data_IF_500512751772
#
_entry.id   IF_500512751772
#
_cell.length_a   1.000
_cell.length_b   1.000
_cell.length_c   1.000
_cell.angle_alpha   90.00
_cell.angle_beta   90.00
_cell.angle_gamma   90.00
#
_symmetry.space_group_name_H-M   'P 1'
#
loop_
_entity.id
_entity.type
_entity.pdbx_description
1 polymer ?
#
# COMPACT_ATOMS: atom_id res chain seq x y z
N UNK A 1 -9.07 15.97 -22.80
CA UNK A 1 -8.59 14.38 -21.80
C UNK A 1 -8.49 15.05 -20.31
N UNK A 2 -9.04 13.84 -20.02
CA UNK A 2 -8.81 14.00 -18.22
C UNK A 2 -7.15 13.52 -17.66
N UNK A 3 -6.90 14.59 -17.09
CA UNK A 3 -5.31 14.34 -16.32
C UNK A 3 -5.39 13.20 -15.41
N UNK A 4 -4.61 12.32 -15.53
CA UNK A 4 -4.45 11.45 -14.67
C UNK A 4 -3.10 11.03 -14.13
N UNK A 5 -3.35 10.88 -12.65
CA UNK A 5 -1.98 10.18 -11.97
C UNK A 5 -1.43 8.84 -11.64
N UNK A 6 -0.66 8.28 -12.25
CA UNK A 6 -0.67 6.76 -11.18
C UNK A 6 0.24 6.47 -10.30
N UNK A 7 -0.47 5.78 -9.50
CA UNK A 7 0.78 5.54 -8.29
C UNK A 7 0.71 4.01 -8.45
N UNK A 8 1.88 3.51 -8.58
CA UNK A 8 2.27 2.37 -8.23
C UNK A 8 3.24 2.06 -7.52
N UNK A 9 3.85 0.94 -7.43
CA UNK A 9 4.73 0.41 -6.60
C UNK A 9 6.18 0.59 -7.52
N UNK A 10 7.14 1.15 -7.33
CA UNK A 10 8.42 1.10 -8.06
C UNK A 10 9.73 0.13 -7.20
N UNK A 11 9.71 0.33 -6.08
CA UNK A 11 10.65 -0.69 -5.21
C UNK A 11 10.43 -2.10 -5.22
N UNK A 12 11.54 -2.42 -5.59
CA UNK A 12 11.16 -4.53 -5.93
C UNK A 12 12.43 -4.97 -4.60
N UNK A 13 12.37 -5.94 -4.29
CA UNK A 13 13.42 -6.75 -3.38
C UNK A 13 14.93 -7.15 -4.56
N UNK A 14 14.43 -7.35 -5.67
CA UNK A 14 15.43 -7.51 -7.07
C UNK A 14 15.63 -6.63 -8.01
N UNK A 15 16.35 -6.23 -8.44
CA UNK A 15 15.89 -5.25 -9.71
C UNK A 15 15.17 -6.47 -10.94
N UNK A 16 15.45 -7.30 -10.81
CA UNK A 16 14.04 -7.55 -11.73
C UNK A 16 12.64 -7.62 -11.30
N UNK A 17 12.24 -7.50 -10.03
CA UNK A 17 10.94 -7.08 -9.20
C UNK A 17 10.83 -5.45 -9.53
N UNK A 18 11.59 -4.74 -10.18
CA UNK A 18 12.05 -3.41 -9.94
C UNK A 18 11.40 -3.20 -11.32
N UNK A 19 11.97 -3.58 -12.26
CA UNK A 19 11.61 -4.08 -13.99
C UNK A 19 10.65 -4.16 -13.86
N UNK A 20 9.92 -5.04 -13.48
CA UNK A 20 8.67 -5.93 -13.61
C UNK A 20 7.79 -4.67 -13.22
N UNK A 21 7.79 -4.22 -11.57
CA UNK A 21 7.20 -2.98 -11.66
C UNK A 21 7.45 -2.03 -12.37
N UNK A 22 7.89 -1.52 -13.27
CA UNK A 22 8.01 -0.64 -14.00
C UNK A 22 7.27 -0.96 -15.79
N UNK A 23 7.24 -2.13 -15.71
CA UNK A 23 6.52 -2.47 -16.72
C UNK A 23 5.11 -2.36 -16.61
N UNK A 24 4.52 -3.04 -15.11
CA UNK A 24 3.28 -3.16 -15.39
C UNK A 24 2.66 -1.36 -15.30
N UNK A 25 3.65 -0.91 -14.59
CA UNK A 25 3.19 0.75 -14.54
C UNK A 25 2.85 1.25 -16.18
N UNK A 26 3.96 1.06 -16.93
CA UNK A 26 3.96 0.86 -18.14
C UNK A 26 3.08 0.49 -18.99
N UNK A 27 2.58 -0.57 -18.90
CA UNK A 27 0.91 -1.26 -19.67
C UNK A 27 -0.31 -0.72 -18.80
N UNK A 28 -0.68 -0.14 -17.32
CA UNK A 28 -0.89 0.53 -16.76
C UNK A 28 -1.77 1.92 -17.69
N UNK A 29 -0.32 2.83 -17.47
CA UNK A 29 -0.22 3.84 -17.93
C UNK A 29 -1.06 3.64 -19.62
N UNK A 30 -0.26 2.90 -20.70
CA UNK A 30 -0.77 2.65 -21.77
C UNK A 30 -2.39 2.41 -21.78
N UNK A 31 -2.96 1.61 -21.11
CA UNK A 31 -4.30 1.03 -20.80
C UNK A 31 -5.27 2.36 -20.39
N UNK A 32 -5.03 3.62 -19.35
CA UNK A 32 -5.39 4.82 -19.31
C UNK A 32 -5.36 5.55 -20.42
N UNK A 33 -4.32 5.51 -21.31
CA UNK A 33 -4.56 6.89 -22.19
C UNK A 33 -5.61 5.76 -23.11
N UNK A 34 -5.50 4.73 -24.07
CA UNK A 34 -6.32 4.13 -24.14
C UNK A 34 -8.22 4.60 -24.02
N UNK A 35 -8.23 4.99 -22.49
CA UNK A 35 -9.43 5.25 -21.93
C UNK A 35 -9.43 6.74 -22.27
N UNK A 36 -8.70 7.70 -22.77
CA UNK A 36 -9.06 8.94 -22.67
C UNK A 36 -8.43 9.66 -21.59
N UNK A 37 -7.32 9.00 -20.50
CA UNK A 37 -6.45 9.55 -19.10
C UNK A 37 -5.33 9.71 -19.76
N UNK A 38 -4.80 11.38 -19.90
CA UNK A 38 -3.72 11.98 -19.87
C UNK A 38 -2.83 11.41 -18.59
N UNK A 39 -2.47 10.34 -18.56
CA UNK A 39 -1.43 9.78 -17.80
C UNK A 39 -0.23 9.97 -17.19
N UNK A 40 0.19 10.81 -15.85
CA UNK A 40 1.21 11.18 -15.46
C UNK A 40 1.62 9.69 -14.65
N UNK A 41 3.27 9.03 -15.11
CA UNK A 41 3.63 8.05 -14.66
C UNK A 41 5.00 8.34 -14.31
N UNK A 42 5.35 8.25 -12.80
CA UNK A 42 6.71 8.43 -12.37
C UNK A 42 7.67 7.52 -12.58
N UNK A 43 7.51 6.49 -13.06
CA UNK A 43 8.32 5.57 -13.56
C UNK A 43 8.71 5.69 -14.85
N UNK A 44 7.85 6.14 -15.78
CA UNK A 44 8.40 6.47 -17.35
C UNK A 44 9.03 7.57 -17.23
N UNK A 45 8.88 8.40 -16.16
CA UNK A 45 9.85 9.61 -16.21
C UNK A 45 11.11 9.45 -15.61
N UNK A 46 11.06 9.05 -14.44
CA UNK A 46 11.99 9.57 -13.30
C UNK A 46 12.85 7.78 -13.16
N UNK A 47 12.41 6.59 -13.48
CA UNK A 47 12.89 5.37 -12.94
C UNK A 47 14.31 5.23 -12.96
N UNK A 48 14.94 5.54 -13.68
CA UNK A 48 16.68 5.73 -13.76
C UNK A 48 17.20 7.16 -13.33
N UNK A 49 16.90 8.06 -12.25
CA UNK A 49 17.27 9.01 -11.84
C UNK A 49 17.56 9.17 -10.36
N UNK A 50 17.70 8.30 -10.05
CA UNK A 50 18.31 8.04 -8.70
C UNK A 50 19.58 7.92 -7.85
N UNK A 51 20.45 8.85 -9.19
CA UNK A 51 21.53 9.42 -8.55
C UNK A 51 21.69 10.37 -6.97
N UNK A 52 22.27 9.89 -5.99
CA UNK A 52 21.98 10.93 -5.13
C UNK A 52 22.40 11.57 -4.73
N UNK A 53 21.04 12.37 -4.53
CA UNK A 53 21.29 13.93 -3.88
C UNK A 53 19.66 14.64 -4.23
N UNK A 54 18.91 14.20 -5.09
CA UNK A 54 17.93 14.68 -5.67
C UNK A 54 16.33 14.02 -5.16
N UNK A 55 16.11 13.32 -4.24
CA UNK A 55 15.11 12.15 -3.94
C UNK A 55 14.17 13.35 -3.48
N UNK A 56 14.52 14.75 -3.02
CA UNK A 56 13.35 15.33 -1.99
C UNK A 56 12.50 16.43 -3.35
N UNK A 57 13.69 16.83 -4.29
CA UNK A 57 13.10 17.41 -5.74
C UNK A 57 12.01 16.92 -6.92
N UNK A 58 12.49 15.23 -6.75
CA UNK A 58 11.50 14.24 -7.31
C UNK A 58 10.42 14.00 -6.53
N UNK A 59 9.80 14.25 -5.77
CA UNK A 59 8.90 13.74 -4.14
C UNK A 59 8.14 15.23 -4.62
N UNK A 60 9.19 16.28 -4.84
CA UNK A 60 8.30 17.56 -4.72
C UNK A 60 7.99 17.95 -6.12
N UNK A 61 8.49 17.49 -7.40
CA UNK A 61 7.90 17.18 -9.10
C UNK A 61 7.18 16.27 -8.85
N UNK A 62 6.84 15.49 -8.52
CA UNK A 62 5.78 14.11 -7.96
C UNK A 62 4.76 15.06 -7.83
N UNK A 63 4.62 15.39 -6.27
CA UNK A 63 3.53 15.92 -6.08
C UNK A 63 3.00 17.20 -6.83
N UNK A 64 3.25 17.79 -7.24
CA UNK A 64 3.51 19.03 -7.98
C UNK A 64 2.59 18.73 -9.36
N UNK A 65 2.74 17.60 -9.58
CA UNK A 65 2.24 16.82 -10.76
C UNK A 65 0.73 16.24 -10.72
N UNK A 66 0.99 15.74 -9.44
CA UNK A 66 -0.55 15.42 -8.57
C UNK A 66 -1.55 16.17 -8.50
N UNK A 67 -0.88 17.32 -8.19
CA UNK A 67 -1.71 18.30 -7.61
C UNK A 67 -2.75 18.83 -9.35
N UNK A 68 -2.08 19.22 -10.10
CA UNK A 68 -2.97 19.50 -11.63
C UNK A 68 -3.86 18.25 -12.37
N UNK A 69 -3.24 16.85 -11.34
CA UNK A 69 -4.41 15.21 -11.64
C UNK A 69 -6.22 15.79 -11.22
N UNK A 70 -6.83 14.60 -12.18
CA UNK A 70 -8.37 15.33 -11.73
C UNK A 70 -8.57 13.66 -11.38
N UNK A 71 -7.50 12.64 -11.63
CA UNK A 71 -7.91 11.46 -11.13
C UNK A 71 -6.55 10.74 -10.32
N UNK A 72 -6.49 10.04 -9.37
CA UNK A 72 -5.36 9.45 -9.10
C UNK A 72 -5.52 7.78 -9.38
N UNK A 73 -5.46 7.08 -10.07
CA UNK A 73 -5.37 5.25 -10.52
C UNK A 73 -4.33 4.52 -9.66
N UNK A 74 -4.71 3.97 -8.59
CA UNK A 74 -3.70 3.29 -7.81
C UNK A 74 -3.53 1.54 -8.12
N UNK A 75 -3.01 0.92 -8.65
CA UNK A 75 -2.39 -0.27 -9.59
C UNK A 75 -2.06 -0.85 -8.48
N UNK A 76 -2.44 -2.36 -8.20
CA UNK A 76 -2.50 -3.40 -7.63
C UNK A 76 -1.23 -3.37 -6.21
N UNK A 77 -1.62 -3.93 -5.38
CA UNK A 77 0.03 -3.70 -4.61
C UNK A 77 0.61 -2.23 -3.98
N UNK A 78 -0.30 -1.15 -4.25
CA UNK A 78 -0.03 0.06 -3.68
C UNK A 78 -0.10 -0.03 -1.94
N UNK A 79 -1.07 -0.96 -1.82
CA UNK A 79 -1.71 -0.63 -0.56
C UNK A 79 -0.61 -0.98 1.11
N UNK A 80 0.98 -1.74 0.23
CA UNK A 80 1.72 -2.14 1.21
C UNK A 80 2.68 -1.55 0.55
N UNK A 81 3.09 -0.57 -0.21
CA UNK A 81 3.91 0.72 -0.33
C UNK A 81 4.03 1.58 0.21
N UNK A 82 5.35 1.98 0.99
CA UNK A 82 5.36 3.40 2.20
C UNK A 82 5.48 4.73 0.99
N UNK A 83 5.83 4.24 -0.21
CA UNK A 83 5.86 5.58 -1.17
C UNK A 83 4.63 5.65 -2.13
N UNK A 84 3.93 4.69 -2.48
CA UNK A 84 2.67 4.56 -2.32
C UNK A 84 1.92 5.03 -1.38
N UNK A 85 1.49 5.00 -0.25
CA UNK A 85 1.04 5.41 0.59
C UNK A 85 0.78 6.87 0.97
N UNK A 86 2.34 7.82 0.73
CA UNK A 86 2.39 9.05 0.77
C UNK A 86 2.04 9.80 -0.45
N UNK A 87 1.73 8.97 -1.68
CA UNK A 87 0.92 9.69 -2.91
C UNK A 87 -0.20 9.86 -2.23
N UNK A 88 -0.82 8.52 -2.20
CA UNK A 88 -2.40 8.23 -1.71
C UNK A 88 -3.09 9.41 -0.75
N UNK A 89 -2.20 9.48 0.35
CA UNK A 89 -2.64 11.02 1.52
C UNK A 89 -2.18 12.17 0.86
N UNK A 90 -1.22 12.50 0.04
CA UNK A 90 -1.33 13.51 -0.94
C UNK A 90 -2.32 13.54 -2.14
N UNK A 91 -2.68 12.71 -2.60
CA UNK A 91 -4.23 12.89 -3.48
C UNK A 91 -5.36 12.85 -2.79
N UNK A 92 -5.36 12.34 -1.42
CA UNK A 92 -6.55 12.92 -0.42
C UNK A 92 -6.77 14.43 0.14
N UNK A 93 -5.26 15.24 0.55
CA UNK A 93 -5.34 16.04 0.58
C UNK A 93 -6.11 17.38 -0.16
N UNK A 94 -5.33 16.99 -1.19
CA UNK A 94 -5.95 17.84 -2.57
C UNK A 94 -7.62 17.35 -3.08
N UNK A 95 -8.61 16.52 -2.52
CA UNK A 95 -9.93 15.80 -2.93
C UNK A 95 -9.55 15.27 -4.14
N UNK A 96 -8.22 14.85 -4.67
CA UNK A 96 -8.58 14.18 -5.86
C UNK A 96 -9.01 13.00 -5.58
N UNK A 97 -10.12 12.33 -6.72
CA UNK A 97 -10.68 11.00 -6.59
C UNK A 97 -8.92 9.90 -6.80
N UNK A 98 -9.28 8.89 -6.22
CA UNK A 98 -8.09 7.51 -6.22
C UNK A 98 -9.44 6.83 -6.57
N UNK A 99 -8.64 5.92 -8.00
CA UNK A 99 -9.70 4.68 -8.26
C UNK A 99 -8.64 3.53 -8.31
N UNK A 100 -9.07 2.05 -8.02
CA UNK A 100 -8.30 0.95 -8.04
C UNK A 100 -8.85 0.49 -9.27
N UNK A 101 -9.45 0.43 -10.14
CA UNK A 101 -10.31 -0.03 -10.93
C UNK A 101 -10.72 0.56 -12.00
N UNK A 102 -10.30 0.10 -13.03
CA UNK A 102 -11.30 0.64 -14.56
C UNK A 102 -12.55 0.99 -14.25
N UNK A 103 -13.36 0.12 -13.86
CA UNK A 103 -15.06 -0.11 -13.31
C UNK A 103 -15.28 1.60 -12.61
N UNK A 104 -14.17 1.73 -11.49
CA UNK A 104 -14.34 3.19 -10.94
C UNK A 104 -13.77 4.18 -11.31
N UNK A 105 -12.76 4.08 -12.78
CA UNK A 105 -12.70 5.14 -13.14
C UNK A 105 -13.22 5.50 -13.98
N UNK A 106 -14.00 5.05 -14.79
CA UNK A 106 -15.18 5.17 -16.00
C UNK A 106 -16.15 5.69 -15.52
N UNK A 107 -16.65 5.50 -14.51
CA UNK A 107 -17.61 6.40 -13.78
C UNK A 107 -17.09 7.63 -13.21
N UNK A 108 -15.77 8.06 -12.58
CA UNK A 108 -14.99 9.41 -12.53
C UNK A 108 -15.12 9.74 -13.64
N UNK A 109 -14.81 9.42 -15.10
CA UNK A 109 -14.58 9.92 -16.28
C UNK A 109 -15.93 10.08 -16.30
N UNK A 110 -16.96 9.16 -16.45
CA UNK A 110 -17.89 9.97 -16.98
C UNK A 110 -18.43 11.50 -15.98
N UNK A 111 -18.60 11.48 -14.62
CA UNK A 111 -19.04 12.75 -14.42
C UNK A 111 -18.16 13.68 -14.32
N UNK A 112 -16.76 13.67 -14.74
CA UNK A 112 -16.14 14.73 -15.21
C UNK A 112 -16.29 15.20 -16.25
N UNK A 113 -16.81 14.53 -17.50
CA UNK A 113 -17.29 14.76 -18.57
C UNK A 113 -18.55 15.89 -18.92
N UNK A 114 -19.83 15.23 -17.35
CA UNK A 114 -20.65 15.94 -17.49
C UNK A 114 -20.59 17.20 -16.46
N UNK A 115 -19.29 17.08 -16.18
CA UNK A 115 -18.69 19.01 -15.19
C UNK A 115 -19.81 18.38 -13.81
N UNK A 116 -20.30 17.29 -13.14
CA UNK A 116 -20.35 16.71 -11.74
C UNK A 116 -19.03 16.91 -10.83
N UNK A 117 -17.82 17.37 -11.08
CA UNK A 117 -16.73 17.28 -10.58
C UNK A 117 -17.45 17.52 -8.91
N UNK A 118 -18.06 18.43 -8.15
CA UNK A 118 -18.60 17.97 -7.03
C UNK A 118 -19.20 16.73 -6.27
N UNK A 119 -19.60 15.93 -7.32
CA UNK A 119 -20.30 14.54 -7.10
C UNK A 119 -19.67 13.07 -7.21
N UNK A 120 -18.23 13.79 -7.70
CA UNK A 120 -17.36 12.61 -7.01
C UNK A 120 -17.04 12.95 -5.71
N UNK A 121 -17.51 12.24 -4.78
CA UNK A 121 -17.39 11.82 -3.55
C UNK A 121 -15.70 11.45 -3.43
N UNK A 122 -14.90 12.59 -2.78
CA UNK A 122 -13.76 12.22 -2.62
C UNK A 122 -13.71 11.05 -2.26
N UNK A 123 -13.01 9.93 -2.90
CA UNK A 123 -12.97 8.53 -2.97
C UNK A 123 -13.05 7.63 -1.29
N UNK A 124 -14.45 7.50 -1.42
CA UNK A 124 -14.93 6.72 0.16
C UNK A 124 -14.07 6.20 0.51
N UNK A 125 -13.16 6.42 1.13
CA UNK A 125 -12.01 5.72 1.55
C UNK A 125 -11.55 4.47 1.24
N UNK A 126 -10.53 4.41 -0.01
CA UNK A 126 -10.56 3.11 -0.80
C UNK A 126 -10.45 2.44 0.61
N UNK A 127 -11.81 0.97 0.29
CA UNK A 127 -11.41 0.67 1.51
C UNK A 127 -10.43 0.41 1.99
N UNK A 128 -10.10 0.51 3.45
CA UNK A 128 -8.45 0.41 3.89
C UNK A 128 -8.13 -0.75 3.84
N UNK A 129 -6.69 -1.22 3.00
CA UNK A 129 -6.97 -2.93 2.47
C UNK A 129 -6.65 -3.72 3.52
N UNK A 130 -6.82 -3.43 4.53
CA UNK A 130 -6.91 -4.31 5.92
C UNK A 130 -8.19 -4.92 6.25
N UNK A 131 -9.39 -3.74 5.61
CA UNK A 131 -10.90 -4.60 5.62
C UNK A 131 -11.35 -5.20 5.01
N UNK A 132 -12.41 -6.39 5.66
CA UNK A 132 -12.61 -7.65 4.83
C UNK A 132 -11.60 -8.97 4.94
N UNK A 133 -10.06 -8.13 5.69
CA UNK A 133 -9.08 -8.98 5.61
C UNK A 133 -9.09 -9.59 7.05
N UNK A 134 -8.48 -11.11 7.52
CA UNK A 134 -8.10 -11.73 8.46
C UNK A 134 -6.58 -11.66 8.66
N UNK A 135 -6.20 -10.81 9.55
CA UNK A 135 -4.57 -10.85 10.24
C UNK A 135 -4.57 -11.67 11.94
N UNK A 136 -3.44 -12.08 12.42
CA UNK A 136 -3.01 -12.76 13.09
C UNK A 136 -2.58 -11.73 14.10
N UNK A 137 -3.20 -11.42 15.57
CA UNK A 137 -3.15 -10.18 16.28
C UNK A 137 -2.68 -10.72 17.73
N UNK A 138 -1.56 -9.96 18.57
CA UNK A 138 -1.89 -9.97 19.77
C UNK A 138 -2.78 -9.79 20.81
N UNK A 139 -3.18 -10.63 21.57
CA UNK A 139 -4.59 -10.25 22.27
C UNK A 139 -3.73 -10.77 23.45
N UNK A 140 -3.58 -9.62 24.55
CA UNK A 140 -2.75 -10.71 25.97
C UNK A 140 -1.56 -10.97 25.79
N UNK A 141 -1.54 -12.48 25.84
CA UNK A 141 -0.29 -13.26 25.39
C UNK A 141 -0.64 -14.14 24.36
N UNK A 142 -1.69 -14.26 23.54
CA UNK A 142 -1.60 -15.56 22.97
C UNK A 142 -2.02 -14.36 21.24
N UNK A 143 -2.07 -14.86 20.19
CA UNK A 143 -1.97 -14.88 18.69
C UNK A 143 -3.42 -15.49 18.34
N UNK A 144 -4.16 -14.43 17.94
CA UNK A 144 -5.78 -14.53 17.58
C UNK A 144 -5.81 -14.71 16.15
N UNK A 145 -6.44 -14.95 15.26
CA UNK A 145 -7.45 -14.11 13.91
C UNK A 145 -8.25 -13.52 14.39
N UNK A 146 -8.05 -12.24 13.44
CA UNK A 146 -8.72 -11.01 14.06
C UNK A 146 -9.46 -10.74 12.39
N UNK A 147 -10.46 -10.45 12.39
CA UNK A 147 -11.04 -9.78 10.56
C UNK A 147 -11.18 -8.46 10.69
N UNK A 148 -10.74 -7.93 10.11
CA UNK A 148 -10.99 -6.31 10.15
C UNK A 148 -12.11 -6.32 9.14
N UNK A 149 -12.78 -5.48 9.94
CA UNK A 149 -14.31 -5.43 10.02
C UNK A 149 -14.51 -3.38 9.75
N UNK A 150 -13.57 -2.89 9.97
CA UNK A 150 -13.80 -1.18 9.31
C UNK A 150 -12.31 -0.61 10.24
N UNK A 151 -12.11 0.70 9.10
CA UNK A 151 -11.43 1.38 9.72
C UNK A 151 -11.92 3.06 10.78
N UNK A 152 -10.89 3.16 11.79
CA UNK A 152 -11.62 4.38 12.43
C UNK A 152 -11.49 5.28 11.77
N UNK A 153 -11.99 6.47 12.36
CA UNK A 153 -11.94 8.09 12.07
C UNK A 153 -10.28 8.62 12.66
N UNK A 154 -9.82 7.65 13.31
CA UNK A 154 -8.54 8.71 14.13
C UNK A 154 -7.43 7.65 14.12
N UNK A 155 -7.66 6.73 12.87
CA UNK A 155 -6.62 5.78 12.74
C UNK A 155 -6.53 4.70 13.47
N UNK A 156 -6.06 3.49 13.14
CA UNK A 156 -6.61 1.87 13.03
C UNK A 156 -7.53 1.47 12.76
N UNK A 157 -8.34 -0.16 13.57
CA UNK A 157 -8.98 -0.63 12.66
C UNK A 157 -10.33 -1.45 14.27
N UNK A 158 -11.38 -1.14 13.68
CA UNK A 158 -12.07 -2.39 14.68
C UNK A 158 -12.36 -3.79 13.37
N UNK A 159 -11.61 -4.63 14.58
CA UNK A 159 -12.24 -6.05 14.19
C UNK A 159 -13.14 -6.92 14.75
N UNK A 160 -13.03 -8.07 14.38
CA UNK A 160 -13.71 -9.26 15.48
C UNK A 160 -12.66 -10.56 15.06
N UNK A 161 -12.16 -11.13 16.69
CA UNK A 161 -11.95 -12.16 16.81
C UNK A 161 -12.65 -13.44 16.77
N UNK A 162 -11.98 -14.35 15.54
CA UNK A 162 -13.01 -15.27 15.00
C UNK A 162 -13.05 -16.42 15.33
N UNK A 163 -12.50 -16.61 16.86
CA UNK A 163 -11.87 -17.57 18.05
C UNK A 163 -13.10 -17.21 19.18
N UNK A 164 -13.39 -16.07 19.15
CA UNK A 164 -14.30 -15.92 20.43
C UNK A 164 -15.67 -14.92 20.21
N UNK A 165 -15.66 -14.50 18.93
CA UNK A 165 -16.64 -13.23 18.04
C UNK A 165 -16.79 -12.14 18.80
N UNK A 166 -15.56 -11.88 19.80
CA UNK A 166 -15.92 -10.47 20.81
C UNK A 166 -14.91 -9.57 19.49
N UNK A 167 -15.17 -8.24 19.80
CA UNK A 167 -14.93 -7.17 19.15
C UNK A 167 -13.69 -6.65 19.52
N UNK A 168 -13.04 -6.20 18.71
CA UNK A 168 -11.64 -5.43 19.06
C UNK A 168 -11.14 -4.23 18.66
N UNK A 169 -10.63 -3.62 18.98
CA UNK A 169 -9.74 -2.29 18.52
C UNK A 169 -8.22 -3.06 18.92
N UNK A 170 -7.99 -1.97 17.35
CA UNK A 170 -6.42 -2.42 16.79
C UNK A 170 -5.89 -1.09 16.49
N UNK A 171 -5.16 -0.16 17.93
CA UNK A 171 -4.71 0.96 17.48
C UNK A 171 -3.44 1.11 16.58
N UNK A 172 -2.71 0.37 16.51
CA UNK A 172 -1.23 0.27 16.09
C UNK A 172 -1.41 -0.83 15.19
N UNK A 173 -0.78 -0.60 13.82
CA UNK A 173 -0.51 -0.98 12.97
C UNK A 173 0.49 -2.51 12.85
N UNK A 174 1.47 -2.24 14.24
CA UNK A 174 2.49 -3.11 14.28
C UNK A 174 1.47 -4.64 15.20
N UNK A 175 0.70 -4.48 15.45
CA UNK A 175 -0.33 -5.55 16.04
C UNK A 175 -0.55 -6.24 15.41
N UNK A 176 -0.93 -5.85 13.84
CA UNK A 176 -1.34 -7.20 12.52
C UNK A 176 0.41 -7.55 12.43
N UNK A 177 0.33 -8.98 12.82
CA UNK A 177 1.54 -9.45 12.58
C UNK A 177 1.72 -9.63 11.26
N UNK A 178 0.42 -10.34 10.36
CA UNK A 178 0.90 -11.16 9.44
C UNK A 178 -0.55 -11.46 8.79
N UNK A 179 -0.73 -11.73 7.44
CA UNK A 179 -2.45 -12.19 6.89
C UNK A 179 -2.56 -13.62 7.42
N UNK A 180 -3.89 -13.98 8.11
CA UNK A 180 -3.87 -15.21 8.72
C UNK A 180 -4.43 -16.42 7.22
N UNK A 181 -3.61 -17.19 6.95
CA UNK A 181 -4.33 -18.05 6.01
C UNK A 181 -4.68 -18.99 6.32
N UNK A 182 -6.28 -19.60 6.79
CA UNK A 182 -6.92 -20.68 6.70
C UNK A 182 -5.84 -21.88 6.85
N UNK A 183 -5.56 -22.44 7.72
CA UNK A 183 -4.60 -23.83 7.80
C UNK A 183 -3.34 -24.02 8.22
N UNK A 184 -2.74 -22.70 8.49
CA UNK A 184 -1.36 -22.29 9.10
C UNK A 184 -1.25 -21.56 10.77
N UNK A 185 -1.61 -22.41 12.02
CA UNK A 185 -1.35 -22.18 13.20
C UNK A 185 -0.08 -21.43 13.04
N UNK A 186 -0.07 -20.38 14.00
CA UNK A 186 1.55 -19.49 14.57
C UNK A 186 2.21 -20.40 14.96
N UNK A 187 3.47 -20.93 14.90
CA UNK A 187 4.63 -21.32 15.76
C UNK A 187 4.23 -20.88 17.36
N UNK A 188 3.83 -21.30 18.16
CA UNK A 188 4.38 -20.73 19.44
C UNK A 188 5.61 -20.19 19.63
N UNK A 189 5.51 -18.99 19.88
CA UNK A 189 6.97 -18.53 20.62
C UNK A 189 7.87 -19.16 21.87
N UNK A 190 7.44 -20.40 22.10
CA UNK A 190 8.55 -21.35 22.58
C UNK A 190 8.99 -22.45 21.63
N UNK A 191 8.64 -22.48 20.63
CA UNK A 191 9.29 -23.57 19.43
C UNK A 191 10.44 -23.07 18.80
N UNK A 192 11.12 -21.92 19.46
CA UNK A 192 12.72 -21.31 18.70
C UNK A 192 13.60 -22.83 19.63
N UNK A 193 13.44 -23.40 18.92
CA UNK A 193 14.67 -24.94 19.63
C UNK A 193 15.86 -23.96 19.61
N UNK A 194 16.53 -24.71 21.01
CA UNK A 194 17.33 -24.10 21.36
C UNK A 194 18.82 -24.29 20.60
N UNK A 195 19.01 -23.00 20.23
CA UNK A 195 19.89 -22.74 19.27
C UNK A 195 21.30 -23.49 19.60
N UNK A 196 22.16 -24.64 19.78
CA UNK A 196 23.12 -24.33 20.70
C UNK A 196 24.31 -23.48 20.80
N UNK A 197 24.27 -23.40 21.98
CA UNK A 197 24.86 -22.22 22.38
C UNK A 197 26.17 -22.63 21.91
N UNK A 198 26.96 -21.64 20.83
CA UNK A 198 28.54 -21.74 20.51
C UNK A 198 29.39 -22.24 22.12
N UNK A 199 30.16 -22.91 22.13
CA UNK A 199 31.23 -22.67 23.26
C UNK A 199 32.05 -22.21 22.45
N UNK A 200 32.29 -21.54 23.25
CA UNK A 200 33.77 -20.38 23.41
C UNK A 200 34.86 -21.11 23.24
N UNK A 201 35.74 -21.88 22.41
CA UNK A 201 36.72 -22.27 22.36
C UNK A 201 37.53 -20.97 22.32
N UNK A 202 38.13 -21.12 24.24
CA UNK A 202 39.58 -19.91 24.50
C UNK A 202 40.69 -21.29 24.10
N UNK A 203 41.25 -20.40 22.97
CA UNK A 203 42.52 -20.79 22.50
C UNK A 203 43.17 -19.76 23.05
N UNK A 204 44.05 -20.22 23.70
CA UNK A 204 45.39 -20.26 24.54
C UNK A 204 46.58 -20.26 23.75
N UNK A 205 46.67 -19.03 23.62
CA UNK A 205 48.01 -18.57 22.68
C UNK A 205 49.18 -18.77 23.41
N UNK A 206 50.16 -19.64 23.10
CA UNK A 206 51.35 -19.30 23.97
C UNK A 206 52.29 -18.54 23.26
N UNK A 207 53.66 -17.94 23.91
CA UNK A 207 54.20 -17.25 23.51
C UNK A 207 55.86 -18.14 23.40
#
# INVERSE_FOLDING_TARGET
MVRGYLIAKYRGATPAEVKENIRLAEEATESLWKLGVACYCRHLLTAFFEDEGNWEALQRGHRTWLAYAEVAYCLEGWGDDPDCMTEVEAARELEIPIVTSHTDLLLVLQKIKEGRISDIEPAQKAQDPYVGKTFAVWVGRQVVPVQIIAERLNGGWYGINLKSGRRLTITNPQRLLYRWNAGKEPKRKGERKNAPRRAHSNAQVQK
#
